data_IF_011962494625
#
_entry.id   IF_011962494625
#
_cell.length_a   1.000
_cell.length_b   1.000
_cell.length_c   1.000
_cell.angle_alpha   90.00
_cell.angle_beta   90.00
_cell.angle_gamma   90.00
#
_symmetry.space_group_name_H-M   'P 1'
#
loop_
_entity.id
_entity.type
_entity.pdbx_description
1 polymer ?
#
# COMPACT_ATOMS: atom_id res chain seq x y z
N UNK A 1 10.78 -0.33 -19.76
CA UNK A 1 11.67 -0.88 -19.35
C UNK A 1 11.39 -1.89 -18.14
N UNK A 2 10.06 -1.35 -17.19
CA UNK A 2 10.07 -2.39 -16.29
C UNK A 2 9.26 -4.13 -16.33
N UNK A 3 8.55 -3.68 -17.36
CA UNK A 3 7.81 -5.10 -18.08
C UNK A 3 9.17 -6.27 -18.38
N UNK A 4 9.98 -5.92 -19.33
CA UNK A 4 10.99 -6.50 -19.70
C UNK A 4 11.64 -7.38 -17.87
N UNK A 5 11.89 -6.79 -17.22
CA UNK A 5 12.83 -6.70 -15.91
C UNK A 5 11.85 -7.90 -15.25
N UNK A 6 10.39 -7.76 -15.02
CA UNK A 6 9.26 -8.62 -14.43
C UNK A 6 8.78 -9.79 -15.25
N UNK A 7 9.03 -9.85 -16.55
CA UNK A 7 8.94 -11.00 -17.73
C UNK A 7 10.72 -11.71 -17.27
N UNK A 8 12.24 -11.46 -17.27
CA UNK A 8 13.18 -12.19 -16.87
C UNK A 8 12.93 -12.50 -16.05
N UNK A 9 12.60 -11.94 -15.08
CA UNK A 9 12.69 -11.93 -13.48
C UNK A 9 11.61 -13.47 -12.99
N UNK A 10 10.60 -13.26 -13.67
CA UNK A 10 9.57 -14.69 -13.55
C UNK A 10 9.87 -15.92 -14.66
N UNK A 11 11.19 -15.67 -15.52
CA UNK A 11 11.50 -16.84 -16.34
C UNK A 11 12.70 -17.73 -15.54
N UNK A 12 12.97 -16.63 -15.10
CA UNK A 12 14.60 -17.23 -14.29
C UNK A 12 13.81 -17.62 -12.47
N UNK A 13 12.59 -17.50 -12.12
CA UNK A 13 12.01 -18.18 -11.08
C UNK A 13 11.52 -19.63 -11.46
N UNK A 14 11.09 -19.78 -12.90
CA UNK A 14 10.79 -21.23 -13.49
C UNK A 14 12.00 -21.58 -13.78
N UNK A 15 12.86 -21.44 -14.14
CA UNK A 15 14.07 -21.87 -14.33
C UNK A 15 14.51 -22.64 -13.36
N UNK A 16 14.81 -22.41 -12.42
CA UNK A 16 14.98 -22.29 -10.55
C UNK A 16 14.70 -23.95 -10.12
N UNK A 17 15.22 -24.87 -10.04
CA UNK A 17 14.91 -26.27 -10.07
C UNK A 17 14.31 -26.53 -8.68
N UNK A 18 13.64 -27.35 -8.00
CA UNK A 18 12.95 -27.48 -7.00
C UNK A 18 14.58 -27.22 -5.76
N UNK A 19 15.54 -27.73 -5.83
CA UNK A 19 17.01 -27.95 -4.90
C UNK A 19 16.87 -26.51 -4.80
N UNK A 20 16.43 -25.93 -5.17
CA UNK A 20 16.22 -23.68 -4.97
C UNK A 20 15.89 -23.01 -4.29
N UNK A 21 14.75 -23.96 -3.67
CA UNK A 21 13.02 -23.46 -3.17
C UNK A 21 13.75 -22.07 -2.22
N UNK A 22 14.88 -22.49 -1.51
CA UNK A 22 15.11 -21.38 -0.64
C UNK A 22 15.35 -20.28 -1.04
N UNK A 23 16.39 -20.03 -2.02
CA UNK A 23 16.73 -19.01 -2.78
C UNK A 23 15.72 -18.35 -3.44
N UNK A 24 14.87 -19.13 -4.13
CA UNK A 24 13.96 -18.21 -4.83
C UNK A 24 12.58 -17.74 -3.86
N UNK A 25 12.79 -18.59 -2.09
CA UNK A 25 11.79 -17.61 -1.53
C UNK A 25 12.40 -16.47 -0.73
N UNK A 26 14.08 -16.46 -1.30
CA UNK A 26 14.55 -15.08 -0.69
C UNK A 26 14.47 -14.56 -1.38
N UNK A 27 15.17 -14.55 -3.00
CA UNK A 27 14.57 -14.12 -4.20
C UNK A 27 13.29 -12.73 -4.00
N UNK A 28 12.05 -13.65 -4.08
CA UNK A 28 10.54 -13.44 -3.53
C UNK A 28 10.86 -12.04 -2.44
N UNK A 29 11.23 -12.79 -1.71
CA UNK A 29 11.29 -11.33 -0.32
C UNK A 29 12.09 -10.58 -0.60
N UNK A 30 13.03 -10.38 -1.36
CA UNK A 30 14.09 -9.34 -1.92
C UNK A 30 13.14 -8.37 -2.61
N UNK A 31 12.44 -9.03 -3.74
CA UNK A 31 11.91 -7.90 -4.72
C UNK A 31 10.38 -7.45 -4.51
N UNK A 32 10.22 -8.01 -3.09
CA UNK A 32 8.47 -8.29 -2.58
C UNK A 32 8.40 -6.40 -1.95
N UNK A 33 6.90 -6.07 -2.50
CA UNK A 33 7.12 -4.29 -2.16
C UNK A 33 5.77 -4.29 -0.97
N UNK A 34 5.53 -3.24 0.03
CA UNK A 34 4.43 -2.94 0.63
C UNK A 34 3.48 -1.87 -0.45
N UNK A 35 2.14 -2.43 0.03
CA UNK A 35 1.25 -1.52 -0.44
C UNK A 35 0.13 -0.64 1.04
N UNK A 36 0.47 0.77 0.49
CA UNK A 36 -0.50 1.60 1.50
C UNK A 36 -1.89 1.91 1.10
N UNK A 37 -2.89 1.90 2.07
CA UNK A 37 -4.12 2.14 1.55
C UNK A 37 -4.75 3.34 2.91
N UNK A 38 -5.11 4.14 1.94
CA UNK A 38 -6.35 5.33 2.97
C UNK A 38 -7.58 4.58 2.66
N UNK A 39 -8.22 4.22 2.84
CA UNK A 39 -9.26 3.26 2.87
C UNK A 39 -10.34 4.47 3.15
N UNK A 40 -11.46 5.12 2.15
CA UNK A 40 -12.43 5.76 2.53
C UNK A 40 -13.71 5.04 2.19
N UNK A 41 -14.96 5.63 2.26
CA UNK A 41 -16.10 4.29 1.91
C UNK A 41 -16.58 4.91 0.51
N UNK A 42 -15.89 5.64 -0.21
CA UNK A 42 -16.68 5.88 -1.91
C UNK A 42 -15.26 5.87 -2.70
N UNK A 43 -13.78 6.24 -2.16
CA UNK A 43 -12.52 6.03 -2.74
C UNK A 43 -11.45 5.71 -1.80
N UNK A 44 -10.43 5.28 -1.94
CA UNK A 44 -9.54 4.76 -1.17
C UNK A 44 -8.51 5.24 -2.07
N UNK A 45 -7.00 5.81 -1.75
CA UNK A 45 -5.85 5.59 -2.25
C UNK A 45 -5.28 4.74 -2.09
N UNK A 46 -4.03 5.30 -2.98
CA UNK A 46 -3.34 3.68 -2.79
C UNK A 46 -1.92 4.25 -3.12
N UNK A 47 -1.29 3.46 -2.48
CA UNK A 47 0.53 4.12 -2.69
C UNK A 47 1.36 2.63 -2.99
N UNK A 48 2.21 2.58 -3.37
CA UNK A 48 3.46 1.83 -3.15
C UNK A 48 4.72 1.73 -2.59
N UNK A 49 5.92 0.87 -2.54
CA UNK A 49 7.19 1.32 -1.67
C UNK A 49 7.74 0.46 -3.09
N UNK A 50 9.09 1.14 -2.92
CA UNK A 50 10.25 0.39 -3.64
C UNK A 50 10.41 -0.49 -3.22
N UNK A 51 11.07 -1.71 -4.01
CA UNK A 51 11.46 -2.75 -3.54
C UNK A 51 12.53 -2.85 -2.02
N UNK A 52 13.16 -1.97 -2.07
CA UNK A 52 14.09 -1.78 -0.71
C UNK A 52 13.04 -1.55 0.93
N UNK A 53 11.56 -1.53 0.19
CA UNK A 53 11.01 -0.76 1.60
C UNK A 53 11.37 0.37 2.21
N UNK A 54 11.95 1.53 1.17
CA UNK A 54 12.58 2.36 1.97
C UNK A 54 11.71 3.75 1.83
N UNK A 55 10.72 3.53 0.63
CA UNK A 55 10.18 5.22 -0.29
C UNK A 55 9.18 4.60 -0.43
N UNK A 56 7.78 5.62 -0.12
CA UNK A 56 6.80 5.40 -0.68
C UNK A 56 6.39 6.15 -1.72
N UNK A 57 5.54 5.71 -3.01
CA UNK A 57 5.19 6.42 -3.65
C UNK A 57 3.61 6.02 -4.23
N UNK A 58 2.97 7.48 -4.04
CA UNK A 58 1.41 7.63 -4.32
C UNK A 58 1.33 7.14 -5.76
N UNK A 59 0.06 5.93 -5.83
CA UNK A 59 -0.24 5.42 -7.37
C UNK A 59 -1.41 6.13 -7.67
N UNK A 60 -2.62 5.60 -7.33
CA UNK A 60 -3.70 5.79 -7.93
C UNK A 60 -5.36 6.30 -6.45
N UNK A 61 -6.46 6.74 -7.03
CA UNK A 61 -7.46 6.46 -6.35
C UNK A 61 -8.25 5.73 -6.80
N UNK A 62 -8.71 4.91 -6.16
CA UNK A 62 -9.75 4.11 -6.89
C UNK A 62 -11.42 4.12 -5.81
N UNK A 63 -11.92 3.90 -6.82
CA UNK A 63 -13.50 3.51 -6.12
C UNK A 63 -13.16 2.56 -5.19
N UNK A 64 -13.78 2.21 -4.07
CA UNK A 64 -13.73 1.90 -3.09
C UNK A 64 -14.25 0.02 -3.20
N UNK A 65 -15.14 0.27 -4.08
CA UNK A 65 -16.42 -0.64 -4.49
C UNK A 65 -15.26 -1.83 -5.58
N UNK A 66 -14.03 -1.18 -6.33
CA UNK A 66 -13.65 -2.30 -7.00
C UNK A 66 -11.87 -2.35 -6.32
N UNK A 67 -11.85 -1.91 -5.32
CA UNK A 67 -10.65 -1.87 -3.91
C UNK A 67 -9.92 -3.13 -4.22
N UNK A 68 -10.97 -4.31 -3.73
CA UNK A 68 -10.66 -5.41 -4.05
C UNK A 68 -10.00 -6.34 -4.86
N UNK A 69 -10.57 -5.60 -5.91
CA UNK A 69 -9.82 -6.24 -7.15
C UNK A 69 -8.67 -5.84 -7.92
N UNK A 70 -8.63 -4.76 -7.80
CA UNK A 70 -7.49 -3.55 -7.96
C UNK A 70 -6.32 -4.63 -7.40
N UNK A 71 -6.53 -4.53 -5.61
CA UNK A 71 -5.21 -4.65 -4.68
C UNK A 71 -5.02 -6.56 -5.14
N UNK A 72 -5.48 -6.95 -5.81
CA UNK A 72 -5.91 -8.63 -6.03
C UNK A 72 -4.76 -8.66 -7.43
N UNK A 73 -5.13 -7.80 -8.52
CA UNK A 73 -4.21 -7.16 -9.52
C UNK A 73 -2.84 -7.01 -9.75
N UNK A 74 -2.60 -5.80 -8.78
CA UNK A 74 -1.60 -5.10 -8.39
C UNK A 74 -0.63 -5.73 -7.67
N UNK A 75 -1.17 -7.25 -6.44
CA UNK A 75 -0.41 -7.91 -5.96
C UNK A 75 0.40 -8.91 -6.99
N UNK A 76 0.01 -9.49 -7.58
CA UNK A 76 -0.05 -10.84 -8.60
C UNK A 76 1.39 -9.51 -9.16
N UNK A 77 1.52 -8.57 -10.10
CA UNK A 77 2.16 -7.91 -10.74
C UNK A 77 3.12 -7.06 -10.16
N UNK A 78 3.35 -6.96 -9.31
CA UNK A 78 3.94 -5.90 -8.34
C UNK A 78 4.56 -6.73 -6.80
N UNK A 79 4.04 -7.88 -6.83
CA UNK A 79 5.14 -8.73 -6.22
C UNK A 79 4.14 -8.56 -4.24
N UNK A 80 3.04 -8.36 -3.98
CA UNK A 80 2.82 -7.43 -2.79
C UNK A 80 3.23 -8.55 -1.55
N UNK A 81 4.30 -8.41 -0.28
CA UNK A 81 3.96 -8.69 0.50
C UNK A 81 3.03 -7.90 1.45
N UNK A 82 2.97 -7.18 2.11
CA UNK A 82 2.29 -6.60 2.68
C UNK A 82 1.42 -5.09 2.40
N UNK A 83 0.06 -5.71 3.15
CA UNK A 83 -0.67 -4.66 3.14
C UNK A 83 -0.71 -3.16 3.81
N UNK A 84 -0.59 -2.22 4.33
CA UNK A 84 -0.82 -1.40 4.88
C UNK A 84 -2.27 -0.61 5.45
N UNK A 85 -2.77 -0.67 6.12
CA UNK A 85 -4.19 0.03 5.93
C UNK A 85 -4.57 1.05 7.42
N UNK A 86 -4.45 2.72 7.18
CA UNK A 86 -4.60 3.28 7.85
C UNK A 86 -5.72 3.26 9.39
N UNK A 87 -5.52 3.50 10.15
CA UNK A 87 -6.21 3.61 11.52
C UNK A 87 -6.99 4.70 11.62
N UNK A 88 -8.02 5.29 11.66
CA UNK A 88 -8.70 6.66 12.15
C UNK A 88 -8.63 7.07 13.30
N UNK A 89 -8.51 7.93 13.78
CA UNK A 89 -8.23 8.30 14.94
C UNK A 89 -9.24 8.93 15.58
N UNK A 90 -10.06 9.57 15.27
CA UNK A 90 -11.62 10.10 16.32
C UNK A 90 -12.75 9.34 16.12
N UNK A 91 -13.02 9.40 17.44
CA UNK A 91 -14.19 8.51 17.94
C UNK A 91 -15.21 9.39 18.01
N UNK A 92 -15.72 9.68 17.12
CA UNK A 92 -16.90 10.26 16.55
C UNK A 92 -17.69 8.97 15.93
N UNK A 93 -18.81 9.31 16.03
CA UNK A 93 -20.23 8.71 15.00
C UNK A 93 -19.60 8.10 13.62
N UNK A 94 -19.18 8.83 12.75
CA UNK A 94 -19.04 8.85 11.53
C UNK A 94 -17.55 8.06 11.23
N UNK A 95 -17.05 8.11 12.06
CA UNK A 95 -15.81 6.96 12.77
C UNK A 95 -15.94 5.63 12.55
N UNK A 96 -16.71 5.55 13.63
CA UNK A 96 -17.33 4.08 13.88
C UNK A 96 -17.43 3.53 12.51
N UNK A 97 -18.23 4.17 12.34
CA UNK A 97 -19.21 3.39 11.03
C UNK A 97 -17.72 2.92 9.84
N UNK A 98 -16.61 3.90 9.63
CA UNK A 98 -15.76 3.70 8.64
C UNK A 98 -14.44 2.31 8.87
N UNK A 99 -14.90 2.55 10.32
CA UNK A 99 -14.15 1.50 11.20
C UNK A 99 -14.68 0.32 10.83
N UNK A 100 -15.78 -0.18 10.86
CA UNK A 100 -16.84 -1.08 10.34
C UNK A 100 -16.84 -1.42 8.97
N UNK A 101 -16.11 -0.95 8.30
CA UNK A 101 -16.49 -0.94 6.79
C UNK A 101 -14.87 -1.44 6.39
N UNK A 102 -14.06 -0.86 7.22
CA UNK A 102 -12.45 -1.12 7.19
C UNK A 102 -12.50 -2.81 7.35
N UNK A 103 -12.94 -3.03 8.92
CA UNK A 103 -12.95 -4.38 9.65
C UNK A 103 -13.35 -5.61 8.46
N UNK A 104 -14.87 -5.08 7.67
CA UNK A 104 -15.29 -5.77 6.88
C UNK A 104 -14.46 -6.33 5.77
N UNK A 105 -13.80 -4.62 5.25
CA UNK A 105 -13.14 -5.33 4.08
C UNK A 105 -11.48 -6.00 4.25
N UNK A 106 -11.22 -5.53 5.39
CA UNK A 106 -10.00 -6.81 5.60
C UNK A 106 -10.33 -8.27 5.48
N UNK A 107 -11.30 -8.51 6.50
CA UNK A 107 -12.05 -9.66 6.13
C UNK A 107 -12.03 -10.70 4.72
N UNK A 108 -12.47 -9.91 3.81
CA UNK A 108 -12.63 -9.98 2.39
C UNK A 108 -11.23 -10.23 2.28
N UNK A 109 -10.22 -8.99 2.05
CA UNK A 109 -9.34 -9.24 1.59
C UNK A 109 -8.19 -10.26 2.27
N UNK A 110 -8.27 -10.62 3.28
CA UNK A 110 -7.91 -12.17 3.60
C UNK A 110 -8.13 -13.54 3.21
N UNK A 111 -9.83 -13.59 3.13
CA UNK A 111 -9.80 -14.69 2.30
C UNK A 111 -9.18 -14.85 0.65
N UNK A 112 -9.69 -13.50 0.24
CA UNK A 112 -9.05 -13.76 -1.56
C UNK A 112 -7.57 -13.68 -1.84
N UNK A 113 -6.67 -12.83 -0.36
CA UNK A 113 -5.04 -13.47 -0.39
C UNK A 113 -4.94 -13.75 0.72
N UNK A 114 -4.91 -14.81 1.08
CA UNK A 114 -4.22 -14.95 2.73
C UNK A 114 -3.07 -15.43 3.01
N UNK A 115 -1.97 -14.86 1.85
CA UNK A 115 -0.85 -14.94 1.76
C UNK A 115 -0.08 -14.05 2.24
N UNK A 116 -1.26 -12.98 1.78
CA UNK A 116 -0.81 -11.37 2.06
C UNK A 116 -0.89 -10.99 3.54
N UNK A 117 0.17 -10.09 4.13
CA UNK A 117 -0.07 -9.99 5.42
C UNK A 117 -0.25 -8.24 5.55
N UNK A 118 -1.36 -8.07 6.31
CA UNK A 118 -2.22 -6.88 6.58
C UNK A 118 -2.09 -6.32 7.64
N UNK A 119 -1.42 -5.01 7.75
CA UNK A 119 -1.29 -4.49 9.25
C UNK A 119 -1.96 -3.47 9.34
N UNK A 120 -2.30 -2.57 10.30
CA UNK A 120 -2.79 -1.47 10.97
C UNK A 120 -1.69 -0.47 11.64
N UNK A 121 -1.99 0.85 10.61
CA UNK A 121 -1.03 2.01 11.35
C UNK A 121 -1.86 3.10 11.98
N UNK A 122 -1.79 3.47 12.88
CA UNK A 122 -2.54 4.96 13.62
C UNK A 122 -1.60 5.92 13.06
N UNK A 123 -2.53 6.76 12.38
CA UNK A 123 -2.62 8.35 12.09
C UNK A 123 -2.18 9.59 12.45
N UNK A 124 -1.84 8.94 13.93
CA UNK A 124 -1.36 10.14 14.72
C UNK A 124 -0.08 10.29 14.53
N UNK A 125 0.55 9.27 14.05
CA UNK A 125 2.21 9.48 13.70
C UNK A 125 2.62 9.68 12.07
N UNK A 126 1.50 10.11 11.20
CA UNK A 126 1.66 10.60 10.08
C UNK A 126 1.70 12.37 9.90
N UNK A 127 0.64 13.46 10.73
CA UNK A 127 0.22 14.32 11.19
C UNK A 127 1.30 15.48 11.08
N UNK A 128 2.29 15.13 11.93
CA UNK A 128 4.02 15.93 11.98
C UNK A 128 4.68 15.82 10.64
N UNK A 129 4.64 14.57 9.64
CA UNK A 129 5.42 13.98 8.52
C UNK A 129 4.83 14.60 7.35
N UNK A 130 3.55 14.43 7.74
CA UNK A 130 2.49 14.97 6.44
C UNK A 130 2.65 16.32 5.81
N UNK A 131 2.56 17.25 7.25
CA UNK A 131 3.06 18.99 6.71
C UNK A 131 4.40 19.24 5.97
N UNK A 132 5.53 18.29 6.58
CA UNK A 132 7.11 18.75 6.06
C UNK A 132 7.10 17.71 4.33
N UNK A 133 6.13 16.52 4.63
CA UNK A 133 6.29 16.15 3.02
C UNK A 133 5.50 16.92 2.27
N UNK A 134 4.00 17.06 2.23
CA UNK A 134 3.58 18.01 1.44
C UNK A 134 4.21 19.27 1.40
N UNK A 135 5.00 20.11 1.83
CA UNK A 135 5.31 21.17 1.52
C UNK A 135 6.43 20.95 0.83
N UNK A 136 7.59 20.06 0.81
CA UNK A 136 8.79 19.80 -0.02
C UNK A 136 8.41 19.13 -1.05
N UNK A 137 7.31 18.37 -1.74
CA UNK A 137 6.81 17.65 -2.66
C UNK A 137 6.20 19.02 -4.15
N UNK A 138 6.36 20.54 -3.14
CA UNK A 138 6.36 20.99 -4.54
C UNK A 138 5.03 21.31 -4.96
N UNK A 139 3.92 20.71 -4.41
CA UNK A 139 2.40 20.27 -4.65
C UNK A 139 2.12 22.03 -4.50
N UNK A 140 1.38 22.94 -5.85
CA UNK A 140 1.21 24.19 -5.77
C UNK A 140 -0.32 24.59 -4.90
N UNK A 141 -0.78 25.02 -4.39
CA UNK A 141 -1.80 25.76 -3.27
C UNK A 141 -3.28 24.96 -3.78
N UNK A 142 -2.94 25.20 -5.67
CA UNK A 142 -3.82 25.04 -6.53
C UNK A 142 -5.01 23.52 -6.48
N UNK A 143 -3.06 22.43 -6.75
CA UNK A 143 -3.97 20.71 -6.84
C UNK A 143 -3.92 20.51 -5.37
N UNK A 144 -3.40 21.29 -4.17
CA UNK A 144 -4.05 20.56 -2.74
C UNK A 144 -5.19 20.71 -2.92
N UNK A 145 -6.27 21.14 -3.64
CA UNK A 145 -8.17 21.59 -3.62
C UNK A 145 -8.63 20.12 -4.16
N UNK A 146 -7.44 19.44 -4.81
CA UNK A 146 -8.32 18.00 -6.09
C UNK A 146 -7.98 17.37 -5.02
N UNK A 147 -9.10 16.72 -4.36
CA UNK A 147 -9.29 15.35 -3.25
C UNK A 147 -8.97 14.06 -4.04
N UNK A 148 -8.71 14.18 -5.27
CA UNK A 148 -8.00 12.44 -5.90
C UNK A 148 -6.60 12.53 -5.19
N UNK A 149 -6.03 13.88 -5.62
CA UNK A 149 -4.37 13.79 -5.23
C UNK A 149 -4.11 13.64 -3.82
N UNK A 150 -5.19 14.36 -2.54
CA UNK A 150 -5.04 13.98 -1.61
C UNK A 150 -4.97 12.61 -0.97
N UNK A 151 -6.05 12.06 -1.33
CA UNK A 151 -6.09 10.73 -1.09
C UNK A 151 -5.04 9.92 -1.56
N UNK A 152 -4.51 10.07 -2.99
CA UNK A 152 -3.27 9.48 -2.58
C UNK A 152 -1.69 9.52 -2.10
N UNK A 153 -2.03 11.07 -1.53
CA UNK A 153 -0.83 11.90 -0.90
C UNK A 153 -0.89 10.63 0.53
N UNK A 154 -2.15 10.91 1.02
CA UNK A 154 -2.43 10.33 2.47
C UNK A 154 -2.29 8.80 2.69
N UNK A 155 -2.50 8.09 1.28
CA UNK A 155 -1.89 6.61 0.90
C UNK A 155 0.00 6.19 1.50
N UNK A 156 -0.04 7.65 0.91
CA UNK A 156 1.75 7.29 0.67
C UNK A 156 2.21 7.43 2.14
N UNK A 157 1.81 8.74 2.46
CA UNK A 157 1.89 9.18 4.07
C UNK A 157 1.38 8.02 5.37
N UNK A 158 0.51 7.14 5.03
CA UNK A 158 0.23 6.35 5.77
C UNK A 158 1.45 4.64 5.55
N UNK A 159 1.59 4.44 4.25
CA UNK A 159 2.98 3.80 4.09
C UNK A 159 4.07 4.29 4.65
N UNK A 160 4.27 5.28 4.21
CA UNK A 160 6.11 6.18 4.77
C UNK A 160 6.19 6.00 6.20
N UNK A 161 5.02 6.20 6.87
CA UNK A 161 4.81 6.05 8.83
C UNK A 161 5.27 4.57 8.68
N UNK A 162 4.83 3.90 8.12
CA UNK A 162 4.69 2.33 8.42
C UNK A 162 6.48 2.24 7.95
N UNK A 163 6.82 2.25 7.10
CA UNK A 163 8.35 1.93 6.42
C UNK A 163 9.49 2.71 7.78
N UNK A 164 9.05 4.14 8.00
CA UNK A 164 9.94 4.68 9.13
C UNK A 164 10.00 3.75 10.44
N UNK A 165 9.06 3.49 11.05
CA UNK A 165 8.55 2.11 11.96
C UNK A 165 9.17 1.25 11.99
N UNK A 166 9.41 0.80 10.96
CA UNK A 166 10.07 -1.00 10.77
C UNK A 166 11.21 -1.29 10.42
N UNK A 167 11.79 -0.22 10.18
CA UNK A 167 13.02 -0.02 9.93
C UNK A 167 14.12 0.79 11.10
N UNK A 168 13.44 1.23 12.13
CA UNK A 168 13.96 1.38 13.37
C UNK A 168 14.57 0.04 14.15
#
# INVERSE_FOLDING_TARGET
MIILHVKVYNLILKTLNKKNQKVRILLNKQLSKYLGIDFGIKKSGVSISDSNKLISFPLETIETKNLLDYIRQISIDENIEIIVIGKPLKLNNEIHGLEEEIVKFIKSLKNYLPNIQVERIDERFTSKISKKIIIKSGIGKKNRRDKLIIDKISASLILESYLIQKNK
#
